data_IF_924307908741
#
_entry.id   IF_924307908741
#
_cell.length_a   1.000
_cell.length_b   1.000
_cell.length_c   1.000
_cell.angle_alpha   90.00
_cell.angle_beta   90.00
_cell.angle_gamma   90.00
#
_symmetry.space_group_name_H-M   'P 1'
#
loop_
_entity.id
_entity.type
_entity.pdbx_description
1 polymer ?
#
# COMPACT_ATOMS: atom_id res chain seq x y z
N UNK A 1 16.01 3.70 27.81
CA UNK A 1 16.64 4.56 28.04
C UNK A 1 17.80 4.57 26.80
N UNK A 2 17.55 5.58 26.09
CA UNK A 2 18.26 5.65 24.55
C UNK A 2 19.03 6.92 24.88
N UNK A 3 19.67 7.65 26.65
CA UNK A 3 20.58 8.91 26.14
C UNK A 3 21.92 8.27 25.91
N UNK A 4 22.04 7.26 25.26
CA UNK A 4 23.77 7.02 24.44
C UNK A 4 23.90 6.62 23.35
N UNK A 5 22.82 6.65 22.35
CA UNK A 5 22.31 6.00 21.23
C UNK A 5 23.80 6.12 20.05
N UNK A 6 24.61 6.00 18.99
CA UNK A 6 25.19 6.45 18.56
C UNK A 6 24.68 6.44 16.96
N UNK A 7 23.49 6.02 16.77
CA UNK A 7 22.49 6.25 15.37
C UNK A 7 21.21 6.33 16.02
N UNK A 8 20.94 7.79 14.83
CA UNK A 8 19.39 7.54 15.05
C UNK A 8 18.93 7.37 13.20
N UNK A 9 17.85 6.46 13.26
CA UNK A 9 17.11 6.27 12.02
C UNK A 9 15.94 6.77 12.09
N UNK A 10 15.37 7.97 11.46
CA UNK A 10 13.96 8.18 11.02
C UNK A 10 13.65 7.63 10.19
N UNK A 11 12.34 6.90 10.65
CA UNK A 11 11.52 6.37 9.69
C UNK A 11 9.69 6.71 9.39
N UNK A 12 9.47 7.42 8.29
CA UNK A 12 8.62 8.04 7.56
C UNK A 12 7.77 7.37 7.55
N UNK A 13 6.03 7.02 7.35
CA UNK A 13 5.26 7.24 6.70
C UNK A 13 3.80 7.93 6.46
N UNK A 14 3.27 7.85 5.63
CA UNK A 14 1.89 8.89 5.12
C UNK A 14 0.92 8.99 5.75
N UNK A 15 0.37 7.64 7.07
CA UNK A 15 -0.63 7.04 7.60
C UNK A 15 -0.46 7.83 9.08
N UNK A 16 -1.66 8.09 9.60
CA UNK A 16 -2.36 7.97 10.93
C UNK A 16 -1.33 7.41 12.06
N UNK A 17 -1.20 7.81 13.53
CA UNK A 17 -1.17 6.74 14.28
C UNK A 17 -1.75 5.55 14.31
N UNK A 18 -1.59 4.24 14.70
CA UNK A 18 -2.33 3.08 14.82
C UNK A 18 -2.30 2.58 13.49
N UNK A 19 -2.22 2.98 12.66
CA UNK A 19 -2.49 2.28 11.06
C UNK A 19 -1.40 1.47 10.97
N UNK A 20 -1.89 0.31 9.65
CA UNK A 20 -0.84 -0.63 9.99
C UNK A 20 0.54 -0.17 9.21
N UNK A 21 1.24 0.91 8.88
CA UNK A 21 2.03 1.32 8.49
C UNK A 21 2.99 1.54 9.71
N UNK A 22 2.18 2.33 11.09
CA UNK A 22 2.13 2.82 12.11
C UNK A 22 3.04 1.71 13.09
N UNK A 23 1.89 0.45 12.96
CA UNK A 23 2.37 -1.11 13.58
C UNK A 23 3.47 -1.73 12.57
N UNK A 24 3.69 -1.78 12.05
CA UNK A 24 4.66 -2.17 10.99
C UNK A 24 6.27 -1.69 11.27
N UNK A 25 6.28 0.09 11.47
CA UNK A 25 7.42 0.49 11.71
C UNK A 25 7.53 0.90 13.18
N UNK A 26 6.72 0.56 14.13
CA UNK A 26 6.86 0.14 15.39
C UNK A 26 7.27 -0.94 15.38
N UNK A 27 7.07 -1.93 15.04
CA UNK A 27 7.81 -3.64 14.97
C UNK A 27 9.29 -3.36 14.77
N UNK A 28 9.25 -2.75 13.47
CA UNK A 28 10.76 -2.83 13.40
C UNK A 28 11.49 -1.60 13.63
N UNK A 29 11.24 -0.45 14.26
CA UNK A 29 11.83 0.39 15.66
C UNK A 29 12.29 -0.86 16.28
N UNK A 30 11.07 -1.79 17.16
CA UNK A 30 11.69 -2.52 17.96
C UNK A 30 12.43 -3.54 18.28
N UNK A 31 12.45 -3.91 16.55
CA UNK A 31 13.65 -5.06 16.40
C UNK A 31 14.95 -4.78 16.09
N UNK A 32 15.10 -3.60 15.72
CA UNK A 32 16.49 -2.40 15.70
C UNK A 32 16.79 -2.19 17.16
N UNK A 33 16.43 -1.69 17.70
CA UNK A 33 16.55 -1.24 19.07
C UNK A 33 17.26 -2.60 19.81
N UNK A 34 16.33 -3.68 20.01
CA UNK A 34 16.76 -4.75 20.60
C UNK A 34 17.38 -5.32 20.10
N UNK A 35 18.02 -5.50 18.57
CA UNK A 35 18.98 -6.08 17.77
C UNK A 35 20.21 -5.75 18.00
N UNK A 36 20.21 -3.79 18.57
CA UNK A 36 21.93 -3.19 18.50
C UNK A 36 22.18 -3.16 19.96
N UNK A 37 20.92 -3.75 20.88
CA UNK A 37 21.05 -3.36 22.21
C UNK A 37 21.60 -1.89 22.68
N UNK A 38 20.18 -1.32 22.12
CA UNK A 38 20.00 0.34 22.07
C UNK A 38 21.36 1.26 21.38
N UNK A 39 22.20 0.75 20.60
CA UNK A 39 23.12 1.45 19.92
C UNK A 39 22.38 1.98 18.66
N UNK A 40 21.45 1.76 18.15
CA UNK A 40 20.68 2.30 17.39
C UNK A 40 19.29 2.71 17.83
N UNK A 41 18.99 4.00 17.72
CA UNK A 41 17.68 4.40 18.06
C UNK A 41 16.47 4.81 16.64
N UNK A 42 15.29 4.39 16.93
CA UNK A 42 14.47 4.26 15.38
C UNK A 42 13.30 5.11 16.05
N UNK A 43 13.73 7.16 15.20
CA UNK A 43 12.13 7.63 15.43
C UNK A 43 11.16 7.43 14.56
N UNK A 44 9.74 6.91 14.42
CA UNK A 44 8.91 7.19 13.83
C UNK A 44 8.13 8.25 13.74
N UNK A 45 7.39 8.39 12.54
CA UNK A 45 7.09 9.96 11.99
C UNK A 45 5.76 9.32 11.38
N UNK A 46 4.68 9.33 12.14
CA UNK A 46 3.48 8.96 11.31
C UNK A 46 2.50 10.03 10.89
N UNK A 47 2.68 10.71 9.73
CA UNK A 47 2.25 11.58 8.64
C UNK A 47 2.13 12.79 9.00
N UNK A 48 3.56 12.83 10.15
CA UNK A 48 4.38 14.05 10.59
C UNK A 48 4.73 14.73 9.51
N UNK A 49 5.98 14.25 8.93
CA UNK A 49 6.74 14.70 7.80
C UNK A 49 6.17 14.54 6.34
N UNK A 50 5.66 13.70 6.04
CA UNK A 50 4.77 14.16 5.04
C UNK A 50 3.40 13.41 4.57
N UNK A 51 2.81 13.69 3.60
CA UNK A 51 1.35 13.15 3.77
C UNK A 51 1.10 12.68 2.32
N UNK A 52 2.11 12.78 1.55
CA UNK A 52 2.62 12.08 0.69
C UNK A 52 3.37 11.13 0.01
N UNK A 53 3.09 10.09 -0.63
CA UNK A 53 3.82 8.49 -0.27
C UNK A 53 5.56 9.18 -1.57
N UNK A 54 4.39 9.92 -2.78
CA UNK A 54 5.66 10.34 -3.50
C UNK A 54 6.40 11.27 -3.20
N UNK A 55 6.08 11.97 -1.93
CA UNK A 55 6.90 13.23 -1.43
C UNK A 55 8.16 12.20 -0.52
N UNK A 56 7.41 11.02 0.11
CA UNK A 56 8.12 10.16 0.57
C UNK A 56 9.35 9.49 0.28
N UNK A 57 9.03 8.86 -0.91
CA UNK A 57 9.92 8.22 -1.67
C UNK A 57 11.00 9.01 -2.15
N UNK A 58 10.39 10.44 -2.43
CA UNK A 58 12.03 11.45 -2.82
C UNK A 58 12.32 12.10 -1.68
N UNK A 59 12.38 12.04 -0.70
CA UNK A 59 13.31 11.87 0.63
C UNK A 59 14.23 10.88 0.52
N UNK A 60 13.62 10.10 0.81
CA UNK A 60 14.56 8.59 0.74
C UNK A 60 15.32 9.03 -0.07
N UNK A 61 15.06 9.05 -1.66
CA UNK A 61 16.21 8.97 -2.82
C UNK A 61 17.09 10.19 -2.68
N UNK A 62 16.53 11.16 -2.09
CA UNK A 62 17.75 12.37 -1.73
C UNK A 62 18.28 12.05 -0.73
N UNK A 63 18.59 11.42 0.31
CA UNK A 63 18.90 10.92 1.86
C UNK A 63 18.50 11.91 2.43
N UNK A 64 17.17 12.54 2.68
CA UNK A 64 16.88 13.60 3.51
C UNK A 64 16.23 12.50 4.88
N UNK A 65 15.83 11.66 4.78
CA UNK A 65 14.85 10.40 5.00
C UNK A 65 15.86 8.97 5.43
N UNK A 66 15.75 8.46 6.32
CA UNK A 66 17.16 7.13 6.06
C UNK A 66 16.00 6.08 5.69
N UNK A 67 14.35 5.59 6.02
CA UNK A 67 13.65 5.00 5.82
C UNK A 67 12.02 5.30 5.26
N UNK A 68 11.50 5.20 4.62
CA UNK A 68 10.07 5.26 4.22
C UNK A 68 9.27 3.64 4.15
N UNK A 69 7.94 3.54 4.62
CA UNK A 69 6.87 2.79 4.59
C UNK A 69 6.42 3.46 3.25
N UNK A 70 6.23 2.83 2.32
CA UNK A 70 5.53 3.26 1.21
C UNK A 70 4.66 2.22 0.53
N UNK A 71 3.63 2.43 -0.22
CA UNK A 71 2.48 1.93 -0.98
C UNK A 71 2.95 1.29 -2.27
N UNK A 72 3.25 0.17 -3.09
CA UNK A 72 3.70 -0.06 -4.37
C UNK A 72 2.97 0.58 -5.49
N UNK A 73 1.37 1.60 -5.39
CA UNK A 73 1.06 2.60 -6.26
C UNK A 73 1.74 3.90 -6.31
N UNK A 74 2.65 4.50 -5.73
CA UNK A 74 3.10 5.72 -5.66
C UNK A 74 4.78 4.81 -6.37
N UNK A 75 5.22 4.11 -5.94
CA UNK A 75 6.60 3.74 -6.20
C UNK A 75 6.39 3.51 -7.96
N UNK A 76 5.37 2.83 -8.14
CA UNK A 76 4.81 3.01 -9.38
C UNK A 76 5.96 3.85 -10.52
N UNK A 77 5.74 5.15 -10.32
CA UNK A 77 5.92 6.45 -10.79
C UNK A 77 8.00 6.03 -11.06
N UNK A 78 8.55 5.73 -10.19
CA UNK A 78 9.89 5.12 -9.85
C UNK A 78 10.31 4.09 -10.35
N UNK A 79 9.33 2.97 -10.73
CA UNK A 79 9.83 1.53 -11.22
C UNK A 79 8.25 1.32 -11.51
N UNK A 80 7.65 1.60 -13.17
CA UNK A 80 6.87 1.10 -13.81
C UNK A 80 6.16 -0.44 -13.36
N UNK A 81 7.27 -1.15 -13.10
CA UNK A 81 6.52 -2.58 -12.95
C UNK A 81 6.23 -2.66 -11.95
N UNK A 82 6.51 -1.75 -10.87
CA UNK A 82 5.96 -1.79 -9.43
C UNK A 82 4.79 -1.44 -9.02
N UNK A 83 3.96 -0.77 -10.43
CA UNK A 83 2.48 -0.70 -10.30
C UNK A 83 1.55 -1.60 -11.00
N UNK A 84 1.80 -2.91 -11.35
CA UNK A 84 1.51 -4.41 -11.57
C UNK A 84 0.43 -4.63 -10.41
N UNK A 85 0.96 -3.91 -9.34
CA UNK A 85 -0.08 -4.38 -8.31
C UNK A 85 -1.37 -3.81 -8.16
N UNK A 86 -1.35 -2.91 -8.90
CA UNK A 86 -2.29 -2.55 -8.97
C UNK A 86 -3.69 -3.18 -10.13
N UNK A 87 -3.24 -3.59 -10.90
CA UNK A 87 -3.86 -4.86 -11.69
C UNK A 87 -5.34 -5.03 -11.27
N UNK A 88 -6.69 -4.66 -11.57
CA UNK A 88 -7.86 -4.96 -10.91
C UNK A 88 -7.93 -6.82 -10.86
N UNK A 89 -8.02 -7.48 -9.85
CA UNK A 89 -8.13 -8.98 -9.69
C UNK A 89 -6.94 -10.12 -10.50
N UNK A 90 -5.59 -9.31 -10.34
CA UNK A 90 -4.67 -9.73 -10.29
C UNK A 90 -4.26 -11.08 -9.75
N UNK A 91 -4.56 -10.80 -8.55
CA UNK A 91 -4.65 -12.05 -7.33
C UNK A 91 -5.70 -12.44 -6.63
N UNK A 92 -5.20 -14.05 -6.87
CA UNK A 92 -6.79 -14.60 -6.65
C UNK A 92 -7.04 -14.65 -4.74
N UNK A 93 -5.75 -14.76 -4.01
CA UNK A 93 -5.99 -14.90 -2.48
C UNK A 93 -4.64 -14.77 -1.97
N UNK A 94 -4.55 -14.41 -0.68
CA UNK A 94 -3.95 -14.19 0.33
C UNK A 94 -2.63 -15.67 0.25
N UNK A 95 -2.73 -16.84 -0.23
CA UNK A 95 -1.75 -17.82 -0.45
C UNK A 95 -0.87 -17.85 -1.91
N UNK A 96 -2.16 -16.87 -2.91
CA UNK A 96 -1.40 -16.64 -4.29
C UNK A 96 -0.29 -14.92 -4.01
N UNK A 97 -1.00 -14.23 -3.35
CA UNK A 97 0.03 -13.12 -2.71
C UNK A 97 1.49 -13.36 -2.24
N UNK A 98 1.18 -14.44 -1.18
CA UNK A 98 2.73 -14.76 -0.52
C UNK A 98 3.53 -15.42 -1.22
N UNK A 99 3.17 -16.48 -1.55
CA UNK A 99 4.09 -17.42 -3.07
C UNK A 99 4.70 -16.22 -3.93
N UNK A 100 3.73 -15.58 -4.73
CA UNK A 100 4.17 -14.45 -5.87
C UNK A 100 5.27 -13.49 -5.37
N UNK A 101 5.10 -13.26 -3.84
CA UNK A 101 6.26 -11.94 -3.20
C UNK A 101 7.39 -12.97 -2.64
N UNK A 102 7.41 -13.80 -2.41
CA UNK A 102 8.05 -14.46 -1.48
C UNK A 102 9.12 -15.49 -2.89
N UNK A 103 8.51 -15.60 -4.53
CA UNK A 103 9.12 -16.25 -5.57
C UNK A 103 9.78 -15.10 -6.12
N UNK A 104 9.99 -15.68 -7.94
CA UNK A 104 10.71 -14.78 -8.77
C UNK A 104 10.11 -13.23 -9.18
N UNK A 105 8.95 -13.53 -8.88
CA UNK A 105 8.20 -12.07 -8.97
C UNK A 105 9.02 -10.73 -8.19
N UNK A 106 8.08 -11.33 -6.60
CA UNK A 106 8.80 -10.08 -5.63
C UNK A 106 10.35 -9.65 -5.80
N UNK A 107 11.40 -10.77 -6.20
CA UNK A 107 12.31 -10.46 -6.29
C UNK A 107 12.92 -9.42 -7.30
N UNK A 108 12.16 -10.08 -8.37
CA UNK A 108 12.51 -9.07 -9.54
C UNK A 108 11.91 -7.62 -9.23
N UNK A 109 11.03 -7.25 -8.61
CA UNK A 109 10.85 -5.95 -8.46
C UNK A 109 11.13 -5.20 -7.22
N UNK A 110 11.93 -6.14 -6.56
CA UNK A 110 13.34 -5.69 -5.29
C UNK A 110 14.05 -5.51 -5.97
N UNK A 111 14.77 -5.98 -6.70
CA UNK A 111 16.29 -5.74 -7.45
C UNK A 111 16.03 -4.77 -8.52
N UNK A 112 14.50 -4.51 -9.38
CA UNK A 112 14.34 -3.37 -10.29
C UNK A 112 14.57 -1.76 -9.32
N UNK A 113 13.54 -2.05 -8.06
CA UNK A 113 13.28 -0.32 -7.17
C UNK A 113 15.22 -0.48 -6.50
N UNK A 114 15.48 -1.54 -5.83
CA UNK A 114 17.10 -1.22 -5.70
C UNK A 114 18.15 -0.57 -6.96
N UNK A 115 18.07 -1.14 -8.07
CA UNK A 115 18.53 -0.56 -9.32
C UNK A 115 18.35 1.26 -9.56
N UNK A 116 17.45 2.02 -8.95
CA UNK A 116 17.19 3.03 -8.90
C UNK A 116 18.18 3.81 -8.08
N UNK A 117 18.51 5.15 -8.29
CA UNK A 117 19.49 5.31 -7.61
C UNK A 117 18.78 6.28 -6.56
N UNK A 118 19.58 5.90 -5.54
CA UNK A 118 19.03 6.56 -4.19
C UNK A 118 18.50 5.88 -3.43
N UNK A 119 17.49 4.50 -3.42
CA UNK A 119 16.61 3.86 -3.14
C UNK A 119 17.06 2.75 -3.11
N UNK A 120 16.92 1.84 -2.15
CA UNK A 120 17.40 0.20 -1.58
C UNK A 120 16.25 -0.40 -0.78
N UNK A 121 15.66 -1.54 -1.77
CA UNK A 121 14.35 -2.12 -0.99
C UNK A 121 15.12 -3.12 -0.34
N UNK A 122 14.15 -3.25 1.10
CA UNK A 122 13.98 -3.22 2.35
C UNK A 122 13.34 -4.98 2.14
N UNK A 123 12.22 -4.76 2.25
CA UNK A 123 11.03 -5.71 1.98
C UNK A 123 9.66 -5.46 1.40
N UNK A 124 8.81 -6.57 1.47
CA UNK A 124 7.48 -5.86 1.29
C UNK A 124 6.93 -5.78 2.78
N UNK A 125 5.67 -5.25 2.80
CA UNK A 125 4.72 -4.70 4.33
C UNK A 125 3.50 -4.99 2.83
N UNK A 126 2.25 -5.04 4.28
CA UNK A 126 0.92 -5.37 3.68
C UNK A 126 0.20 -3.70 3.52
N UNK A 127 -0.33 -3.73 2.40
CA UNK A 127 -1.33 -2.05 2.39
C UNK A 127 -2.69 -3.18 1.85
N UNK A 128 -2.93 -4.19 1.21
CA UNK A 128 -4.00 -5.13 1.63
C UNK A 128 -5.05 -5.17 0.58
N UNK A 129 -5.99 -5.95 0.67
CA UNK A 129 -7.33 -5.82 -0.26
C UNK A 129 -8.22 -4.80 -0.39
N UNK A 130 -8.62 -4.13 -0.87
CA UNK A 130 -8.93 -3.26 -1.40
C UNK A 130 -10.37 -3.00 -1.66
N UNK A 131 -11.23 -2.18 -0.50
CA UNK A 131 -12.88 -2.03 -0.94
C UNK A 131 -13.12 -0.66 -1.20
N UNK A 132 -14.39 -0.84 -1.98
CA UNK A 132 -14.48 0.30 -2.21
C UNK A 132 -15.54 1.23 -1.21
N UNK A 133 -15.14 2.11 -0.52
CA UNK A 133 -15.73 3.21 0.38
C UNK A 133 -16.44 4.44 -0.11
N UNK A 134 -17.94 4.69 0.12
CA UNK A 134 -18.39 5.61 -0.65
C UNK A 134 -19.53 6.41 0.48
N UNK A 135 -19.58 7.89 0.19
CA UNK A 135 -20.51 8.42 1.19
C UNK A 135 -21.95 8.15 1.17
N UNK A 136 -22.66 8.25 0.39
CA UNK A 136 -23.87 8.63 -0.18
C UNK A 136 -24.64 7.27 -0.67
N UNK A 137 -23.63 6.70 -1.77
CA UNK A 137 -23.87 6.06 -2.78
C UNK A 137 -23.81 4.36 -2.54
N UNK A 138 -24.71 3.33 -2.23
CA UNK A 138 -24.67 2.04 -1.96
C UNK A 138 -24.20 1.45 -3.42
N UNK A 139 -23.04 0.57 -3.31
CA UNK A 139 -22.40 -0.39 -4.37
C UNK A 139 -22.59 -1.79 -4.61
N UNK A 140 -24.09 -2.13 -5.17
CA UNK A 140 -24.13 -3.51 -5.18
C UNK A 140 -23.78 -4.30 -5.99
N UNK A 141 -23.46 -3.26 -7.21
CA UNK A 141 -23.34 -4.06 -9.02
C UNK A 141 -22.39 -3.34 -9.66
N UNK A 142 -21.74 -3.48 -10.36
CA UNK A 142 -20.18 -2.92 -11.26
C UNK A 142 -21.22 -1.55 -11.95
N UNK A 143 -22.69 -1.86 -12.55
CA UNK A 143 -22.92 -0.36 -13.09
C UNK A 143 -23.36 0.36 -11.88
N UNK A 144 -23.29 0.36 -10.69
CA UNK A 144 -23.62 1.23 -9.17
C UNK A 144 -22.28 1.97 -9.61
N UNK A 145 -21.14 1.79 -9.97
CA UNK A 145 -20.21 2.78 -10.18
C UNK A 145 -20.33 4.17 -11.44
N UNK A 146 -21.08 3.70 -12.16
CA UNK A 146 -20.95 5.41 -13.48
C UNK A 146 -21.47 6.33 -12.52
N UNK A 147 -20.41 6.98 -12.91
CA UNK A 147 -20.61 8.40 -12.55
C UNK A 147 -20.21 8.93 -11.20
N UNK A 148 -19.72 8.25 -10.10
CA UNK A 148 -19.29 8.02 -9.24
C UNK A 148 -17.56 8.85 -8.77
N UNK A 149 -17.49 10.14 -8.37
CA UNK A 149 -16.26 10.21 -8.34
C UNK A 149 -15.65 9.81 -7.24
N UNK A 150 -14.27 8.66 -7.87
CA UNK A 150 -13.60 8.16 -6.80
C UNK A 150 -12.15 8.61 -6.79
N UNK A 151 -11.49 8.95 -5.41
CA UNK A 151 -10.35 9.05 -4.95
C UNK A 151 -9.49 7.94 -5.67
N UNK A 152 -8.38 8.11 -6.04
CA UNK A 152 -7.22 7.05 -7.03
C UNK A 152 -6.08 6.80 -6.04
N UNK A 153 -5.15 6.59 -5.68
CA UNK A 153 -4.06 7.04 -5.68
C UNK A 153 -3.32 7.51 -7.15
N UNK A 154 -2.31 8.53 -6.99
CA UNK A 154 -1.51 8.42 -8.55
C UNK A 154 -1.13 7.43 -8.69
N UNK A 155 -1.47 7.13 -9.35
CA UNK A 155 -0.90 5.76 -10.66
C UNK A 155 -2.48 5.51 -11.32
N UNK A 156 -1.52 5.33 -12.91
CA UNK A 156 -2.42 5.01 -14.00
C UNK A 156 -3.39 4.25 -14.12
N UNK A 157 -2.63 2.88 -13.20
CA UNK A 157 -3.78 1.87 -13.20
C UNK A 157 -5.04 1.77 -12.46
N UNK A 158 -5.08 2.37 -11.25
CA UNK A 158 -6.01 2.50 -10.54
C UNK A 158 -6.92 4.14 -10.94
N UNK A 159 -6.25 4.79 -11.95
CA UNK A 159 -7.17 5.97 -12.93
C UNK A 159 -7.89 5.08 -14.08
N UNK A 160 -7.05 4.04 -15.06
CA UNK A 160 -7.70 3.33 -16.09
C UNK A 160 -9.00 2.46 -15.18
N UNK A 161 -8.81 1.56 -13.73
CA UNK A 161 -9.29 0.63 -13.60
C UNK A 161 -10.99 1.28 -13.40
N UNK A 162 -10.76 2.38 -12.64
CA UNK A 162 -12.29 3.73 -12.31
C UNK A 162 -12.91 4.11 -14.00
N UNK A 163 -12.16 4.58 -14.58
CA UNK A 163 -12.33 4.83 -16.07
C UNK A 163 -13.23 4.01 -16.71
N UNK A 164 -12.38 2.58 -16.79
CA UNK A 164 -13.50 1.31 -16.98
C UNK A 164 -14.56 0.59 -16.24
N UNK A 165 -14.70 0.96 -14.93
CA UNK A 165 -15.93 0.63 -14.01
C UNK A 165 -16.64 2.03 -14.03
N UNK A 166 -16.65 2.89 -15.35
CA UNK A 166 -17.62 3.95 -15.60
C UNK A 166 -17.35 5.02 -14.46
N UNK A 167 -16.80 4.80 -13.55
CA UNK A 167 -16.76 6.31 -12.65
C UNK A 167 -16.12 7.16 -13.24
N UNK A 168 -15.49 8.88 -12.00
CA UNK A 168 -14.77 9.46 -12.55
C UNK A 168 -13.57 9.48 -11.59
N UNK A 169 -12.76 9.27 -12.28
CA UNK A 169 -11.07 8.82 -11.11
C UNK A 169 -10.87 10.27 -10.74
N UNK A 170 -10.54 10.56 -9.36
CA UNK A 170 -9.43 12.28 -8.93
C UNK A 170 -8.29 11.47 -8.26
N UNK A 171 -6.80 11.83 -8.91
CA UNK A 171 -6.07 11.42 -8.35
C UNK A 171 -6.00 12.57 -7.23
N UNK A 172 -5.75 11.89 -5.57
CA UNK A 172 -5.49 12.81 -5.00
C UNK A 172 -4.47 12.10 -3.79
N UNK A 173 -3.45 12.57 -3.16
CA UNK A 173 -2.64 11.96 -2.50
C UNK A 173 -3.18 11.19 -0.98
N UNK A 174 -2.14 10.84 -0.17
CA UNK A 174 -3.17 9.81 1.02
C UNK A 174 -4.03 10.82 1.76
N UNK A 175 -3.11 12.13 2.26
CA UNK A 175 -3.46 12.87 3.04
C UNK A 175 -4.62 13.77 2.84
N UNK A 176 -4.96 13.52 1.45
CA UNK A 176 -5.66 14.68 0.83
C UNK A 176 -7.38 13.53 1.01
N UNK A 177 -7.40 12.11 1.25
CA UNK A 177 -8.43 11.69 1.23
C UNK A 177 -9.91 12.00 2.25
N UNK A 178 -9.47 12.41 2.94
CA UNK A 178 -10.53 12.74 4.65
C UNK A 178 -10.88 14.18 3.82
N UNK A 179 -10.67 15.13 3.55
CA UNK A 179 -10.65 16.45 3.16
C UNK A 179 -11.49 16.59 1.73
N UNK A 180 -11.24 15.43 0.84
CA UNK A 180 -11.69 15.57 -0.87
C UNK A 180 -13.32 14.57 -0.29
N UNK A 181 -13.25 13.56 0.42
CA UNK A 181 -14.62 13.17 0.87
C UNK A 181 -15.15 14.03 1.80
N UNK A 182 -14.89 14.72 2.59
CA UNK A 182 -15.44 15.99 3.75
C UNK A 182 -16.23 16.93 3.00
N UNK A 183 -15.45 17.64 1.81
CA UNK A 183 -15.57 18.85 0.96
C UNK A 183 -16.45 18.17 0.12
N UNK A 184 -17.17 16.67 -0.74
CA UNK A 184 -17.07 16.56 -1.64
C UNK A 184 -16.81 16.67 -3.27
N UNK A 185 -15.37 16.58 -3.32
CA UNK A 185 -14.08 16.69 -4.23
C UNK A 185 -14.79 15.34 -4.58
N UNK A 186 -14.57 14.34 -4.05
CA UNK A 186 -14.93 12.88 -4.11
C UNK A 186 -16.09 12.98 -3.75
N UNK A 187 -16.78 11.35 -4.05
CA UNK A 187 -17.35 10.78 -3.67
C UNK A 187 -17.60 9.18 -2.80
N UNK A 188 -16.32 8.64 -3.35
CA UNK A 188 -16.03 7.23 -2.60
C UNK A 188 -14.50 7.29 -2.75
N UNK A 189 -13.56 6.17 -2.15
CA UNK A 189 -12.20 6.29 -1.94
C UNK A 189 -12.06 4.85 -2.54
N UNK A 190 -11.09 4.35 -2.33
CA UNK A 190 -10.61 2.39 -2.23
C UNK A 190 -9.53 2.49 -0.90
N UNK A 191 -9.61 0.92 -0.03
CA UNK A 191 -8.73 1.20 0.86
C UNK A 191 -9.33 -0.03 1.94
N UNK A 192 -8.55 -0.87 2.47
CA UNK A 192 -8.83 -1.44 4.10
C UNK A 192 -9.76 -0.99 5.22
N UNK A 193 -10.37 -1.25 5.37
CA UNK A 193 -10.74 -0.58 6.61
C UNK A 193 -10.42 -0.47 7.74
N UNK A 194 -9.19 -0.95 7.90
CA UNK A 194 -7.57 -0.62 9.01
C UNK A 194 -7.47 0.94 8.68
N UNK A 195 -7.36 1.06 7.46
CA UNK A 195 -6.57 2.30 6.91
C UNK A 195 -7.57 3.53 6.93
N UNK A 196 -8.99 3.17 6.72
CA UNK A 196 -10.34 4.42 6.60
C UNK A 196 -10.11 4.36 7.94
N UNK A 197 -10.10 3.66 8.62
CA UNK A 197 -10.53 3.94 10.37
C UNK A 197 -8.89 4.63 10.90
N UNK A 198 -8.09 4.55 10.57
CA UNK A 198 -6.52 5.00 10.97
C UNK A 198 -6.52 6.60 10.74
N UNK A 199 -6.54 6.92 9.08
CA UNK A 199 -6.30 7.93 8.63
C UNK A 199 -8.05 8.63 8.84
N UNK A 200 -9.16 8.45 9.31
CA UNK A 200 -10.03 8.85 9.49
C UNK A 200 -11.23 9.23 8.42
N UNK A 201 -10.60 8.53 7.34
CA UNK A 201 -11.89 9.00 6.47
C UNK A 201 -13.05 8.18 6.58
N UNK A 202 -12.87 7.40 7.46
CA UNK A 202 -14.46 6.47 7.35
C UNK A 202 -15.30 7.03 8.06
N UNK A 203 -14.92 8.21 9.23
CA UNK A 203 -16.48 9.16 9.62
C UNK A 203 -17.53 9.77 8.50
N UNK A 204 -16.73 10.04 7.45
CA UNK A 204 -16.99 10.64 5.97
C UNK A 204 -17.22 9.55 5.12
N UNK A 205 -17.68 8.25 4.94
CA UNK A 205 -18.34 7.76 4.19
C UNK A 205 -19.31 6.76 5.13
N UNK A 206 -20.44 5.91 4.36
CA UNK A 206 -21.44 5.52 5.17
C UNK A 206 -21.57 3.65 4.37
N UNK A 207 -20.80 3.57 3.59
CA UNK A 207 -21.26 2.57 2.31
C UNK A 207 -19.55 2.00 2.46
N UNK A 208 -19.41 -0.07 2.66
CA UNK A 208 -18.40 -0.26 2.06
C UNK A 208 -19.60 -1.35 1.24
N UNK A 209 -18.41 -1.13 0.13
CA UNK A 209 -18.76 -2.53 -1.10
C UNK A 209 -17.38 -3.29 -0.53
N UNK A 210 -17.23 -4.40 0.22
CA UNK A 210 -16.30 -5.35 0.25
C UNK A 210 -16.02 -6.15 -1.04
N UNK A 211 -15.50 -5.90 -1.78
CA UNK A 211 -15.28 -6.54 -3.09
C UNK A 211 -13.80 -7.09 -3.00
N UNK A 212 -12.74 -6.57 -2.57
CA UNK A 212 -11.63 -6.65 -3.04
C UNK A 212 -11.09 -7.25 -4.05
N UNK A 213 -11.07 -5.66 -4.68
CA UNK A 213 -10.93 -5.69 -6.75
C UNK A 213 -9.39 -5.38 -6.98
N UNK A 214 -8.83 -4.82 -6.08
CA UNK A 214 -7.50 -5.12 -6.21
C UNK A 214 -6.56 -5.68 -5.15
N UNK A 215 -5.49 -6.19 -5.31
CA UNK A 215 -4.48 -5.81 -3.88
C UNK A 215 -3.49 -4.83 -3.99
N UNK A 216 -3.29 -4.47 -3.10
CA UNK A 216 -1.89 -3.24 -2.80
C UNK A 216 -0.56 -3.91 -1.82
N UNK A 217 0.44 -3.79 -2.42
CA UNK A 217 1.22 -4.01 -1.39
C UNK A 217 2.67 -2.59 -0.97
N UNK A 218 2.78 -2.70 -0.06
CA UNK A 218 3.76 -2.38 0.13
C UNK A 218 5.29 -2.59 0.39
N UNK A 219 6.47 -1.49 -0.05
CA UNK A 219 8.09 -1.41 0.24
C UNK A 219 8.85 -0.62 1.24
N UNK A 220 8.91 -1.13 1.79
CA UNK A 220 9.79 -0.43 3.34
C UNK A 220 11.44 -0.14 2.46
N UNK A 221 11.64 1.01 2.37
CA UNK A 221 12.59 1.65 1.34
C UNK A 221 13.24 2.64 2.07
N UNK A 222 14.74 2.30 1.53
CA UNK A 222 16.07 3.03 2.63
C UNK A 222 16.50 3.65 1.89
N UNK A 223 17.11 4.77 2.31
CA UNK A 223 18.84 5.86 0.80
C UNK A 223 19.18 4.59 1.15
N UNK A 224 19.77 4.72 -0.45
CA UNK A 224 20.54 4.16 -0.99
C UNK A 224 22.58 4.48 0.26
N UNK A 225 22.36 5.25 0.10
CA UNK A 225 23.61 6.64 0.29
C UNK A 225 23.71 6.29 1.62
N UNK A 226 22.82 5.79 2.92
CA UNK A 226 22.58 5.77 4.15
C UNK A 226 22.66 4.69 4.12
N UNK A 227 21.89 3.31 3.79
CA UNK A 227 22.04 1.99 4.10
C UNK A 227 23.94 1.35 3.60
N UNK A 228 24.33 1.95 2.35
CA UNK A 228 25.73 1.55 2.04
C UNK A 228 26.78 2.06 3.12
N UNK A 229 26.77 3.07 3.74
CA UNK A 229 27.35 3.57 4.67
C UNK A 229 27.20 3.13 5.82
N UNK A 230 26.25 1.93 6.16
CA UNK A 230 26.45 1.39 7.75
C UNK A 230 27.46 0.00 7.68
N UNK A 231 27.82 -0.47 8.53
CA UNK A 231 28.33 -1.45 8.85
C UNK A 231 28.15 -2.86 8.57
N UNK A 232 28.53 -3.85 7.87
CA UNK A 232 27.81 -5.08 7.31
C UNK A 232 26.86 -5.25 7.96
N UNK A 233 27.20 -5.59 9.48
CA UNK A 233 26.38 -5.83 10.61
C UNK A 233 25.36 -5.04 10.81
N UNK A 234 25.30 -3.57 10.70
CA UNK A 234 24.22 -2.94 10.80
C UNK A 234 23.20 -3.12 9.58
N UNK A 235 23.87 -3.26 8.43
CA UNK A 235 23.21 -3.31 6.84
C UNK A 235 21.82 -5.11 7.22
N UNK A 236 22.89 -6.11 7.91
CA UNK A 236 22.54 -6.76 7.80
C UNK A 236 20.57 -6.89 8.89
N UNK A 237 21.61 -6.12 10.01
CA UNK A 237 20.23 -6.18 11.10
C UNK A 237 19.13 -4.82 10.38
N UNK A 238 19.23 -4.39 10.04
CA UNK A 238 18.07 -3.25 9.57
C UNK A 238 17.23 -4.50 8.20
N UNK A 239 18.11 -5.04 7.65
CA UNK A 239 17.53 -5.68 6.98
C UNK A 239 16.30 -7.02 6.94
N UNK A 240 17.25 -7.53 8.03
CA UNK A 240 16.48 -8.59 8.98
C UNK A 240 15.63 -7.97 9.79
N UNK A 241 15.90 -6.72 10.39
CA UNK A 241 14.58 -5.93 11.18
C UNK A 241 13.13 -6.00 10.10
N UNK A 242 13.56 -5.51 8.54
CA UNK A 242 12.76 -4.50 7.64
C UNK A 242 11.72 -5.90 7.35
N UNK A 243 12.31 -6.77 7.04
CA UNK A 243 11.70 -8.38 6.44
C UNK A 243 10.98 -8.76 7.41
N UNK A 244 11.32 -8.65 8.81
CA UNK A 244 10.52 -9.24 10.08
C UNK A 244 9.10 -8.77 10.19
N UNK A 245 9.56 -7.33 10.39
CA UNK A 245 8.62 -6.43 10.81
C UNK A 245 7.26 -6.22 9.65
N UNK A 246 7.96 -6.32 8.44
CA UNK A 246 7.13 -6.51 7.46
C UNK A 246 6.02 -7.68 7.64
N UNK A 247 6.45 -8.84 7.67
CA UNK A 247 5.87 -10.24 8.12
C UNK A 247 4.63 -9.95 9.54
N UNK A 248 5.33 -9.77 10.68
CA UNK A 248 4.89 -9.08 11.57
C UNK A 248 3.65 -8.39 11.33
N UNK A 249 3.47 -7.24 10.84
CA UNK A 249 2.71 -6.21 9.91
C UNK A 249 1.79 -6.78 9.38
N UNK A 250 1.81 -7.61 8.47
CA UNK A 250 1.23 -8.59 7.55
C UNK A 250 0.16 -9.42 8.66
N UNK A 251 0.94 -10.31 8.96
CA UNK A 251 -0.18 -11.12 9.90
C UNK A 251 -0.87 -10.65 10.75
N UNK A 252 -0.51 -9.44 11.72
CA UNK A 252 -1.60 -8.52 12.49
C UNK A 252 -2.92 -8.04 11.31
N UNK A 253 -2.57 -7.70 10.09
CA UNK A 253 -3.18 -6.96 9.58
C UNK A 253 -4.16 -7.61 8.93
N UNK A 254 -3.85 -8.91 8.48
CA UNK A 254 -5.20 -10.48 7.92
C UNK A 254 -5.95 -10.54 8.79
N UNK A 255 -5.16 -10.56 10.33
CA UNK A 255 -6.43 -11.04 11.72
C UNK A 255 -7.03 -9.38 11.55
N UNK A 256 -7.01 -8.57 11.40
CA UNK A 256 -7.79 -7.38 11.86
C UNK A 256 -8.83 -6.67 11.17
N UNK A 257 -8.31 -6.37 9.78
CA UNK A 257 -9.00 -5.75 9.02
C UNK A 257 -10.49 -6.34 8.43
N UNK A 258 -10.67 -7.86 8.20
CA UNK A 258 -12.20 -8.29 7.80
C UNK A 258 -12.64 -8.06 9.49
N UNK A 259 -12.43 -8.25 10.40
CA UNK A 259 -13.06 -7.64 11.57
C UNK A 259 -13.57 -6.07 12.22
N UNK A 260 -12.79 -5.40 11.34
CA UNK A 260 -12.90 -4.25 11.08
C UNK A 260 -14.41 -4.07 10.44
N UNK A 261 -14.00 -5.06 9.19
CA UNK A 261 -15.24 -4.33 8.34
C UNK A 261 -16.51 -4.50 9.32
N UNK A 262 -16.99 -6.17 9.99
CA UNK A 262 -17.66 -6.57 10.84
C UNK A 262 -18.25 -5.72 12.04
N UNK A 263 -17.17 -4.92 12.48
CA UNK A 263 -17.70 -3.88 13.47
C UNK A 263 -18.51 -2.86 12.72
N UNK A 264 -17.99 -2.43 11.43
CA UNK A 264 -18.61 -1.34 11.26
C UNK A 264 -19.62 -1.67 10.44
N UNK A 265 -20.08 -2.73 9.89
CA UNK A 265 -21.74 -3.15 9.86
C UNK A 265 -22.28 -2.88 10.93
N UNK A 266 -21.67 -3.91 11.93
CA UNK A 266 -22.55 -3.75 13.64
C UNK A 266 -22.97 -2.22 13.87
N UNK A 267 -22.50 -1.22 13.66
CA UNK A 267 -22.05 0.16 13.78
C UNK A 267 -23.36 0.73 12.93
N UNK A 268 -24.24 0.17 11.43
CA UNK A 268 -24.79 0.77 11.50
C UNK A 268 -24.34 0.93 9.54
N UNK A 269 -23.29 0.61 9.31
CA UNK A 269 -22.38 0.66 7.94
C UNK A 269 -23.15 0.19 7.43
N UNK A 270 -23.51 0.49 5.89
CA UNK A 270 -24.09 -0.39 4.88
C UNK A 270 -22.81 -1.22 4.60
N UNK A 271 -22.92 -2.51 4.21
CA UNK A 271 -21.60 -3.52 4.13
C UNK A 271 -22.24 -4.50 2.68
N UNK A 272 -22.02 -4.22 1.51
CA UNK A 272 -22.39 -5.10 0.43
C UNK A 272 -21.25 -5.93 0.19
N UNK A 273 -21.49 -6.77 -0.45
CA UNK A 273 -20.47 -8.20 -0.75
C UNK A 273 -21.44 -8.50 -2.31
N UNK A 274 -20.70 -8.10 -3.20
CA UNK A 274 -21.11 -8.57 -4.62
C UNK A 274 -20.84 -9.55 -4.77
N UNK A 275 -21.71 -10.48 -5.67
CA UNK A 275 -21.61 -11.49 -5.83
C UNK A 275 -21.39 -12.20 -7.46
N UNK A 276 -21.39 -11.25 -8.38
CA UNK A 276 -21.09 -11.34 -9.66
C UNK A 276 -19.87 -10.44 -10.08
N UNK A 277 -19.05 -11.15 -9.70
CA UNK A 277 -17.45 -10.90 -9.62
C UNK A 277 -17.30 -10.93 -11.06
N UNK A 278 -17.97 -11.72 -12.00
CA UNK A 278 -17.26 -12.08 -13.30
C UNK A 278 -17.80 -10.47 -13.82
N UNK A 279 -19.10 -10.30 -13.86
CA UNK A 279 -19.28 -8.57 -14.52
C UNK A 279 -18.02 -7.48 -13.95
N UNK A 280 -17.68 -7.27 -13.17
CA UNK A 280 -16.90 -6.34 -12.68
C UNK A 280 -15.06 -6.86 -13.64
N UNK A 281 -14.97 -8.29 -13.44
CA UNK A 281 -14.10 -8.63 -14.16
C UNK A 281 -13.88 -8.50 -15.68
N UNK A 282 -14.75 -8.63 -15.90
CA UNK A 282 -15.57 -8.28 -17.66
C UNK A 282 -15.26 -7.30 -17.94
N UNK A 283 -15.91 -5.90 -17.04
CA UNK A 283 -15.66 -4.42 -17.09
C UNK A 283 -14.31 -3.88 -17.20
N UNK A 284 -13.59 -4.78 -16.51
CA UNK A 284 -11.70 -3.47 -15.87
C UNK A 284 -11.11 -5.06 -17.21
N UNK A 285 -11.64 -5.57 -17.55
CA UNK A 285 -10.76 -6.02 -18.71
C UNK A 285 -10.03 -5.66 -19.85
N UNK A 286 -10.64 -4.45 -20.09
CA UNK A 286 -9.85 -3.63 -21.18
C UNK A 286 -8.49 -2.79 -20.33
N UNK A 287 -8.12 -2.86 -19.26
CA UNK A 287 -7.09 -2.30 -18.36
C UNK A 287 -5.79 -3.08 -18.89
N UNK A 288 -6.09 -4.14 -18.70
CA UNK A 288 -5.16 -5.23 -18.85
C UNK A 288 -4.23 -4.89 -20.18
N UNK A 289 -5.20 -4.84 -21.32
CA UNK A 289 -4.86 -4.55 -22.92
C UNK A 289 -4.24 -3.26 -22.58
N UNK A 290 -4.73 -2.22 -22.24
CA UNK A 290 -4.45 -1.22 -22.05
C UNK A 290 -2.78 -0.89 -21.37
N UNK A 291 -2.57 -1.64 -19.97
CA UNK A 291 -1.61 -1.54 -19.61
C UNK A 291 -0.36 -2.33 -20.09
N UNK A 292 -0.62 -3.84 -20.75
CA UNK A 292 0.28 -4.51 -21.95
C UNK A 292 0.83 -3.81 -22.70
N UNK A 293 0.42 -2.58 -23.35
CA UNK A 293 0.56 -1.58 -24.61
C UNK A 293 1.67 -0.72 -24.22
N UNK A 294 1.60 0.00 -22.51
CA UNK A 294 2.19 0.67 -22.03
C UNK A 294 3.70 0.01 -21.70
N UNK A 295 3.52 -0.94 -21.09
CA UNK A 295 4.47 -1.92 -20.31
C UNK A 295 4.57 -3.23 -20.68
N UNK A 296 5.15 -3.70 -21.82
CA UNK A 296 5.63 -4.67 -22.18
C UNK A 296 6.29 -6.17 -21.53
N UNK A 297 6.55 -5.31 -20.15
CA UNK A 297 7.14 -6.83 -19.71
C UNK A 297 6.12 -7.31 -18.16
N UNK A 298 4.88 -6.50 -18.53
CA UNK A 298 3.49 -6.79 -17.63
C UNK A 298 2.97 -8.37 -18.23
N UNK A 299 3.11 -8.07 -19.34
CA UNK A 299 2.18 -10.19 -19.26
C UNK A 299 3.14 -11.03 -18.85
N UNK A 300 4.47 -10.92 -18.77
CA UNK A 300 5.24 -11.93 -18.33
C UNK A 300 5.52 -11.82 -16.66
N UNK A 301 5.23 -10.42 -16.04
CA UNK A 301 4.66 -10.09 -14.34
C UNK A 301 3.53 -10.89 -14.18
N UNK A 302 2.50 -10.85 -14.97
CA UNK A 302 1.31 -11.51 -14.51
C UNK A 302 0.93 -12.92 -14.88
N UNK A 303 1.74 -13.39 -15.88
CA UNK A 303 1.93 -14.67 -15.67
C UNK A 303 2.82 -15.56 -14.54
N UNK A 304 3.24 -14.83 -13.97
CA UNK A 304 4.03 -15.32 -12.83
C UNK A 304 3.59 -15.35 -11.62
N UNK A 305 2.48 -14.20 -11.54
CA UNK A 305 1.66 -14.05 -10.36
C UNK A 305 0.60 -15.38 -10.50
N UNK A 306 0.04 -15.63 -11.71
CA UNK A 306 -0.74 -16.59 -11.83
C UNK A 306 -0.21 -17.87 -11.46
N UNK A 307 0.86 -18.46 -12.07
CA UNK A 307 1.93 -19.54 -11.92
C UNK A 307 1.97 -19.74 -10.47
N UNK A 308 2.04 -18.39 -9.72
CA UNK A 308 2.35 -19.01 -8.05
C UNK A 308 1.33 -19.71 -7.13
N UNK A 309 1.02 -20.38 -7.56
CA UNK A 309 -0.21 -21.73 -6.84
C UNK A 309 0.33 -22.59 -5.77
#
# INVERSE_FOLDING_TARGET
DTSGAEMTIRVAHVCGTGSPYDYGANAFKKLVEEGSNGRIKVEVYAGDMTTDEVECVEMVQNNNLEIGWVGTGALGGFVPDLGIFELPFLFEDEDNVNKALEGEFGNSLLEQLSAVDGITGLGFHEDGWRNILTKDKTINTVDDMKGVRMRTMQNEVCVATYEALGATPVALASGEQFTGLQNGVVDGTDNSALYAVADGYIEVVNNICDIHHYYSSGIIVASSKWYEGLSEEDQKLVKESAIKAGEEQRAWFLENDEAKIAEYEEKGYTVTRPTDIDAWKEKVAPVYDKMYAAHPTWEGLVEMVRAAK
#
